data_IF_403291307900
#
_entry.id   IF_403291307900
#
_cell.length_a   1.000
_cell.length_b   1.000
_cell.length_c   1.000
_cell.angle_alpha   90.00
_cell.angle_beta   90.00
_cell.angle_gamma   90.00
#
_symmetry.space_group_name_H-M   'P 1'
#
loop_
_entity.id
_entity.type
_entity.pdbx_description
1 polymer ?
#
# COMPACT_ATOMS: atom_id res chain seq x y z
N UNK A 1 9.11 12.26 -2.10
CA UNK A 1 7.70 11.85 -1.82
C UNK A 1 7.82 12.86 -0.23
N UNK A 2 7.00 13.31 0.12
CA UNK A 2 6.72 14.14 1.25
C UNK A 2 5.55 13.00 2.13
N UNK A 3 6.79 13.23 3.33
CA UNK A 3 5.84 12.30 4.15
C UNK A 3 4.47 13.18 4.66
N UNK A 4 3.07 11.51 4.90
CA UNK A 4 2.03 11.74 5.10
C UNK A 4 1.51 12.15 6.31
N UNK A 5 2.58 12.32 6.59
CA UNK A 5 2.26 12.64 8.83
C UNK A 5 1.97 14.21 9.14
N UNK A 6 0.71 14.55 8.51
CA UNK A 6 -0.15 15.82 8.75
C UNK A 6 -0.87 16.19 7.66
N UNK A 7 -2.00 15.31 7.22
CA UNK A 7 -2.76 15.90 6.39
C UNK A 7 -4.28 15.36 6.80
N UNK A 8 -5.11 16.50 6.49
CA UNK A 8 -6.39 16.49 7.17
C UNK A 8 -7.31 15.59 6.12
N UNK A 9 -8.26 15.22 6.54
CA UNK A 9 -9.39 14.80 5.82
C UNK A 9 -9.79 15.90 4.57
N UNK A 10 -9.76 17.05 5.07
CA UNK A 10 -10.24 18.63 4.38
C UNK A 10 -9.29 18.51 2.99
N UNK A 11 -7.66 18.15 3.20
CA UNK A 11 -6.69 18.28 2.22
C UNK A 11 -7.16 16.83 1.13
N UNK A 12 -7.09 15.84 1.40
CA UNK A 12 -6.75 14.66 0.99
C UNK A 12 -7.90 14.94 -0.40
N UNK A 13 -9.44 15.72 0.22
CA UNK A 13 -11.08 16.26 -0.75
C UNK A 13 -10.16 17.00 -1.32
N UNK A 14 -9.59 17.96 -1.26
CA UNK A 14 -9.15 18.95 -1.78
C UNK A 14 -7.97 18.39 -2.76
N UNK A 15 -7.07 17.38 -2.69
CA UNK A 15 -5.84 17.03 -3.10
C UNK A 15 -6.80 15.90 -4.50
N UNK A 16 -7.90 15.12 -4.43
CA UNK A 16 -8.45 14.64 -4.95
C UNK A 16 -9.35 15.82 -6.35
N UNK A 17 -10.24 16.37 -5.57
CA UNK A 17 -10.47 17.25 -6.97
C UNK A 17 -9.16 17.98 -7.73
N UNK A 18 -8.11 18.26 -7.46
CA UNK A 18 -7.10 18.96 -8.05
C UNK A 18 -6.38 17.66 -8.88
N UNK A 19 -6.23 16.72 -8.51
CA UNK A 19 -5.35 15.23 -9.36
C UNK A 19 -6.54 14.80 -10.03
N UNK A 20 -8.01 14.33 -9.77
CA UNK A 20 -9.06 14.41 -11.01
C UNK A 20 -8.94 15.39 -12.10
N UNK A 21 -8.66 16.62 -11.70
CA UNK A 21 -9.05 17.79 -13.16
C UNK A 21 -8.17 17.75 -13.67
N UNK A 22 -6.65 17.55 -12.95
CA UNK A 22 -5.27 17.34 -13.80
C UNK A 22 -5.35 16.01 -14.44
N UNK A 23 -5.62 14.69 -14.59
CA UNK A 23 -6.10 13.67 -15.07
C UNK A 23 -6.84 13.88 -16.34
N UNK A 24 -8.13 15.00 -16.35
CA UNK A 24 -8.40 15.32 -17.66
C UNK A 24 -7.83 15.80 -18.69
N UNK A 25 -6.51 16.28 -18.45
CA UNK A 25 -5.79 17.01 -19.11
C UNK A 25 -4.40 16.00 -19.77
N UNK A 26 -3.85 15.69 -18.80
CA UNK A 26 -2.73 15.14 -18.54
C UNK A 26 -2.98 13.80 -17.72
N UNK A 27 -3.67 12.54 -18.58
CA UNK A 27 -3.38 10.96 -17.89
C UNK A 27 -2.20 10.49 -17.45
N UNK A 28 -1.61 9.81 -16.70
CA UNK A 28 -0.64 9.11 -16.12
C UNK A 28 -1.04 8.03 -15.85
N UNK A 29 -0.02 7.15 -15.97
CA UNK A 29 -0.21 5.80 -14.84
C UNK A 29 0.20 6.34 -13.41
N UNK A 30 0.78 7.15 -13.47
CA UNK A 30 1.70 7.53 -11.85
C UNK A 30 0.88 8.64 -11.26
N UNK A 31 -0.27 9.41 -12.32
CA UNK A 31 -1.19 10.43 -11.40
C UNK A 31 -2.87 9.62 -10.97
N UNK A 32 -2.67 8.20 -12.22
CA UNK A 32 -3.64 6.95 -11.39
C UNK A 32 -3.54 6.45 -10.25
N UNK A 33 -2.18 6.23 -10.26
CA UNK A 33 -1.37 5.35 -8.91
C UNK A 33 -1.65 6.61 -7.71
N UNK A 34 -1.91 7.84 -7.78
CA UNK A 34 -1.44 8.64 -7.21
C UNK A 34 -3.13 8.90 -6.28
N UNK A 35 -3.85 9.47 -7.95
CA UNK A 35 -5.50 9.39 -7.24
C UNK A 35 -6.18 7.94 -6.70
N UNK A 36 -5.42 7.01 -6.96
CA UNK A 36 -6.40 5.56 -5.81
C UNK A 36 -5.75 5.44 -4.59
N UNK A 37 -4.23 6.04 -4.46
CA UNK A 37 -3.58 6.50 -3.28
C UNK A 37 -4.00 7.08 -1.63
N UNK A 38 -4.63 8.69 -2.63
CA UNK A 38 -5.83 9.71 -1.96
C UNK A 38 -7.04 9.45 -1.49
N UNK A 39 -7.18 8.30 -2.18
CA UNK A 39 -8.88 7.73 -2.03
C UNK A 39 -8.88 6.49 -0.94
N UNK A 40 -7.43 5.65 -1.34
CA UNK A 40 -6.94 4.86 -0.02
C UNK A 40 -6.71 5.45 1.49
N UNK A 41 -6.23 6.69 1.69
CA UNK A 41 -5.72 7.55 2.56
C UNK A 41 -7.22 8.15 3.24
N UNK A 42 -8.40 8.16 2.13
CA UNK A 42 -9.66 8.76 2.80
C UNK A 42 -10.51 7.91 3.96
N UNK A 43 -10.03 6.21 3.73
CA UNK A 43 -10.47 4.77 4.29
C UNK A 43 -10.25 4.99 5.65
N UNK A 44 -8.87 5.79 6.42
CA UNK A 44 -8.62 5.65 7.06
C UNK A 44 -9.37 6.62 8.15
N UNK A 45 -10.07 7.33 7.73
CA UNK A 45 -10.59 8.94 7.99
C UNK A 45 -12.35 8.80 8.23
N UNK A 46 -12.44 7.40 7.71
CA UNK A 46 -14.21 6.82 7.52
C UNK A 46 -14.32 6.39 8.59
N UNK A 47 -15.27 6.48 9.61
CA UNK A 47 -16.04 5.47 10.63
C UNK A 47 -17.25 4.59 9.76
N UNK A 48 -17.38 4.33 8.33
CA UNK A 48 -18.64 4.38 7.95
C UNK A 48 -18.24 3.09 6.44
N UNK A 49 -18.55 1.45 7.44
CA UNK A 49 -18.16 0.99 6.13
C UNK A 49 -18.31 1.15 4.70
N UNK A 50 -19.50 1.49 4.47
CA UNK A 50 -19.86 1.95 3.43
C UNK A 50 -19.77 3.08 2.54
N UNK A 51 -18.74 4.19 2.63
CA UNK A 51 -17.99 4.77 2.69
C UNK A 51 -16.42 4.41 2.63
N UNK A 52 -15.95 3.84 3.57
CA UNK A 52 -14.58 2.95 3.08
C UNK A 52 -14.85 2.04 2.29
N UNK A 53 -16.07 1.45 1.72
CA UNK A 53 -15.91 0.61 0.72
C UNK A 53 -16.27 1.50 -0.43
N UNK A 54 -17.07 2.33 -1.02
CA UNK A 54 -16.72 3.31 -1.81
C UNK A 54 -15.43 3.62 -2.56
N UNK A 55 -14.84 4.24 -1.62
CA UNK A 55 -13.45 5.01 -1.63
C UNK A 55 -12.42 3.84 -2.30
N UNK A 56 -12.57 2.38 -1.22
CA UNK A 56 -11.43 1.36 -2.14
C UNK A 56 -11.81 0.79 -3.54
N UNK A 57 -13.63 0.64 -3.72
CA UNK A 57 -13.77 0.62 -5.21
C UNK A 57 -13.65 1.72 -6.30
N UNK A 58 -13.43 2.79 -6.00
CA UNK A 58 -12.68 3.95 -6.70
C UNK A 58 -11.77 3.69 -6.93
N UNK A 59 -10.54 3.45 -5.34
CA UNK A 59 -9.36 3.37 -5.95
C UNK A 59 -8.64 1.50 -6.66
N UNK A 60 -9.47 0.95 -6.94
CA UNK A 60 -9.38 -0.50 -7.32
C UNK A 60 -9.67 0.23 -8.62
N UNK A 61 -10.63 0.58 -9.01
CA UNK A 61 -10.85 1.05 -10.56
C UNK A 61 -10.00 1.95 -11.22
N UNK A 62 -9.65 2.66 -10.57
CA UNK A 62 -8.33 3.83 -11.01
C UNK A 62 -7.19 2.76 -11.59
N UNK A 63 -6.73 2.36 -10.77
CA UNK A 63 -5.93 1.25 -10.98
C UNK A 63 -5.50 -0.30 -11.84
N UNK A 64 -7.15 -0.84 -12.00
CA UNK A 64 -7.46 -1.44 -12.85
C UNK A 64 -7.58 -0.74 -14.08
N UNK A 65 -7.73 0.02 -14.44
CA UNK A 65 -7.69 0.93 -15.57
C UNK A 65 -6.69 1.62 -16.13
N UNK A 66 -5.91 1.96 -15.46
CA UNK A 66 -4.56 2.59 -15.39
C UNK A 66 -3.62 1.10 -16.06
N UNK A 67 -3.77 -0.05 -15.45
CA UNK A 67 -3.19 -1.27 -15.72
C UNK A 67 -3.05 -1.89 -17.26
N UNK A 68 -4.56 -0.93 -17.52
CA UNK A 68 -4.64 -1.81 -19.21
C UNK A 68 -4.23 -0.44 -20.51
N UNK A 69 -3.51 0.19 -20.51
CA UNK A 69 -2.95 1.71 -20.74
C UNK A 69 -1.57 1.58 -20.77
N UNK A 70 -0.76 0.61 -19.76
CA UNK A 70 0.80 0.62 -19.36
C UNK A 70 1.64 0.20 -20.40
N UNK A 71 2.35 0.80 -20.48
CA UNK A 71 3.99 0.17 -21.52
C UNK A 71 5.01 -0.25 -21.43
N UNK A 72 4.96 0.04 -20.30
CA UNK A 72 6.31 -0.47 -19.88
C UNK A 72 5.53 -1.07 -18.29
N UNK A 73 6.87 -2.63 -18.07
CA UNK A 73 7.18 -3.27 -16.81
C UNK A 73 7.27 -2.56 -15.52
N UNK A 74 7.90 -2.00 -15.94
CA UNK A 74 8.19 -0.77 -14.41
C UNK A 74 6.79 -0.51 -13.52
N UNK A 75 6.36 0.49 -14.34
CA UNK A 75 4.57 0.80 -14.12
C UNK A 75 3.80 0.16 -13.95
N UNK A 76 3.71 -1.30 -15.11
CA UNK A 76 2.73 -2.35 -14.36
C UNK A 76 3.06 -2.69 -13.15
N UNK A 77 4.38 -2.75 -12.60
CA UNK A 77 4.70 -3.78 -11.40
C UNK A 77 4.29 -2.97 -10.32
N UNK A 78 4.30 -1.68 -10.50
CA UNK A 78 3.96 -0.50 -9.60
C UNK A 78 2.45 -0.39 -9.30
N UNK A 79 1.28 -0.23 -10.22
CA UNK A 79 0.24 -0.22 -10.28
C UNK A 79 -0.09 -1.89 -9.80
N UNK A 80 0.54 -2.48 -10.25
CA UNK A 80 -0.11 -3.74 -9.42
C UNK A 80 0.10 -3.91 -7.98
N UNK A 81 1.05 -3.88 -7.76
CA UNK A 81 1.38 -3.95 -6.03
C UNK A 81 0.13 -2.90 -5.90
N UNK A 82 0.48 -1.42 -6.11
CA UNK A 82 -0.60 -0.58 -5.49
C UNK A 82 -2.24 -1.26 -5.50
N UNK A 83 -2.86 -1.99 -6.33
CA UNK A 83 -3.88 -2.65 -6.86
C UNK A 83 -4.01 -3.90 -4.98
N UNK A 84 -2.62 -4.53 -5.37
CA UNK A 84 -2.58 -5.75 -4.58
C UNK A 84 -2.68 -5.10 -3.20
N UNK A 85 -2.08 -4.27 -2.59
CA UNK A 85 -2.42 -3.52 -1.63
C UNK A 85 -4.03 -2.86 -1.04
N UNK A 86 -4.44 -2.57 -2.20
CA UNK A 86 -6.04 -1.94 -1.95
C UNK A 86 -6.87 -3.12 -1.65
N UNK A 87 -6.42 -4.25 -2.34
CA UNK A 87 -7.23 -5.15 -1.88
C UNK A 87 -6.92 -5.98 -0.35
N UNK A 88 -5.60 -5.57 -0.31
CA UNK A 88 -5.44 -5.70 1.26
C UNK A 88 -6.51 -5.11 2.54
N UNK A 89 -6.21 -4.14 1.97
CA UNK A 89 -7.38 -3.17 2.67
C UNK A 89 -8.93 -3.72 2.49
N UNK A 90 -9.70 -3.82 1.04
CA UNK A 90 -10.49 -4.73 1.18
C UNK A 90 -10.93 -5.65 2.43
N UNK A 91 -9.63 -6.47 2.05
CA UNK A 91 -9.94 -7.68 3.63
C UNK A 91 -9.57 -6.73 5.06
N UNK A 92 -9.17 -5.95 5.34
CA UNK A 92 -9.25 -5.49 6.60
C UNK A 92 -10.59 -5.09 6.98
N UNK A 93 -10.94 -4.25 6.05
CA UNK A 93 -12.52 -3.34 6.10
C UNK A 93 -13.75 -4.47 6.35
N UNK A 94 -13.28 -5.54 5.05
CA UNK A 94 -14.85 -6.70 5.05
C UNK A 94 -14.66 -7.97 6.19
N UNK A 95 -13.32 -8.25 6.21
CA UNK A 95 -12.73 -9.50 6.80
C UNK A 95 -12.80 -10.67 5.54
N UNK A 96 -13.58 -10.37 4.66
CA UNK A 96 -13.81 -11.60 3.48
C UNK A 96 -12.69 -11.92 3.14
N UNK A 97 -12.77 -12.97 2.75
CA UNK A 97 -11.37 -14.03 2.49
C UNK A 97 -10.85 -13.49 0.98
N UNK A 98 -12.05 -13.35 0.09
CA UNK A 98 -11.59 -13.11 -1.44
C UNK A 98 -10.91 -12.18 -1.72
N UNK A 99 -10.49 -11.28 -0.71
CA UNK A 99 -10.09 -10.07 -0.84
C UNK A 99 -8.35 -10.56 -0.46
N UNK A 100 -8.47 -10.93 0.27
CA UNK A 100 -6.54 -11.59 0.87
C UNK A 100 -6.52 -12.43 0.02
N UNK A 101 -6.81 -13.71 -0.50
CA UNK A 101 -6.57 -14.60 -1.97
C UNK A 101 -6.71 -13.71 -3.35
N UNK A 102 -7.15 -12.61 -3.91
CA UNK A 102 -7.03 -11.33 -4.63
C UNK A 102 -5.51 -10.60 -4.26
N UNK A 103 -5.41 -10.13 -3.25
CA UNK A 103 -3.91 -9.23 -2.66
C UNK A 103 -3.17 -10.20 -3.05
N UNK A 104 -3.01 -11.71 -2.10
CA UNK A 104 -2.05 -12.45 -2.80
C UNK A 104 -2.05 -12.80 -4.11
N UNK A 105 -2.98 -13.24 -4.79
CA UNK A 105 -2.37 -13.65 -6.51
C UNK A 105 -1.56 -12.34 -7.02
N UNK A 106 -2.14 -10.98 -6.74
CA UNK A 106 -1.10 -10.07 -6.74
C UNK A 106 -0.03 -9.45 -6.50
N UNK A 107 0.21 -9.53 -5.23
CA UNK A 107 1.53 -9.15 -4.58
C UNK A 107 2.79 -10.22 -4.79
N UNK A 108 2.26 -11.22 -4.42
CA UNK A 108 2.95 -12.83 -4.43
C UNK A 108 4.69 -12.83 -5.61
N UNK A 109 3.43 -12.70 -6.65
CA UNK A 109 4.35 -13.19 -8.42
C UNK A 109 5.34 -11.66 -7.90
N UNK A 110 5.15 -10.50 -7.34
CA UNK A 110 6.08 -9.42 -7.50
C UNK A 110 7.42 -9.57 -6.56
N UNK A 111 7.95 -10.70 -5.83
CA UNK A 111 8.39 -11.10 -4.94
C UNK A 111 9.74 -10.54 -5.07
N UNK A 112 10.42 -10.85 -6.73
CA UNK A 112 11.48 -10.67 -6.86
C UNK A 112 11.90 -9.49 -7.49
N UNK A 113 10.94 -8.06 -7.39
CA UNK A 113 11.00 -6.94 -7.32
C UNK A 113 11.58 -6.48 -6.18
N UNK A 114 12.70 -5.47 -6.02
CA UNK A 114 13.12 -4.77 -4.96
C UNK A 114 12.69 -3.45 -4.89
N UNK A 115 11.36 -3.38 -4.73
CA UNK A 115 10.81 -2.31 -4.37
C UNK A 115 10.54 -1.78 -2.48
N UNK A 116 10.61 -0.76 -2.58
CA UNK A 116 10.14 -1.12 -0.81
C UNK A 116 8.75 -0.83 -0.63
N UNK A 117 7.76 -0.49 -1.68
CA UNK A 117 6.33 -0.05 -1.51
C UNK A 117 6.33 -2.16 -1.80
N UNK A 118 6.43 -3.13 -2.61
CA UNK A 118 6.39 -4.19 -2.61
C UNK A 118 7.12 -5.35 -1.39
N UNK A 119 8.13 -4.94 -0.74
CA UNK A 119 8.38 -5.68 0.06
C UNK A 119 7.52 -5.20 1.17
N UNK A 120 7.24 -4.34 1.19
CA UNK A 120 6.56 -3.87 2.48
C UNK A 120 5.30 -4.04 2.14
N UNK A 121 4.76 -4.18 1.01
CA UNK A 121 3.33 -5.03 0.96
C UNK A 121 3.51 -6.86 1.08
N UNK A 122 4.16 -7.27 0.87
CA UNK A 122 4.62 -8.67 1.04
C UNK A 122 4.50 -9.10 2.41
N UNK A 123 5.85 -8.17 3.39
CA UNK A 123 5.02 -7.90 4.66
C UNK A 123 3.96 -8.42 5.61
N UNK A 124 3.97 -7.49 5.36
CA UNK A 124 1.89 -6.71 5.40
C UNK A 124 1.02 -8.20 5.15
N UNK A 125 1.15 -8.65 3.93
CA UNK A 125 0.08 -9.35 3.35
C UNK A 125 0.80 -10.76 4.32
N UNK A 126 1.65 -11.34 4.89
CA UNK A 126 2.41 -12.57 5.18
C UNK A 126 1.93 -12.23 6.99
N UNK A 127 1.95 -10.85 7.26
CA UNK A 127 1.71 -10.40 9.16
C UNK A 127 0.26 -11.05 8.74
N UNK A 128 -0.47 -10.41 7.79
CA UNK A 128 -2.23 -11.14 7.48
C UNK A 128 -2.45 -11.88 7.91
N UNK A 129 -1.48 -13.01 6.81
CA UNK A 129 -1.96 -14.42 7.14
C UNK A 129 -1.16 -15.10 8.10
N UNK A 130 -0.69 -14.36 9.12
CA UNK A 130 0.34 -15.40 10.17
C UNK A 130 1.27 -16.08 9.73
N UNK A 131 2.49 -15.35 9.22
CA UNK A 131 3.64 -16.04 8.61
C UNK A 131 4.97 -15.39 9.19
N UNK A 132 5.30 -15.56 10.72
CA UNK A 132 6.32 -14.77 11.03
C UNK A 132 7.95 -14.45 10.40
N UNK A 133 7.96 -15.73 9.76
CA UNK A 133 9.26 -16.48 8.92
C UNK A 133 9.30 -15.44 8.22
N UNK A 134 8.15 -15.46 6.92
CA UNK A 134 8.34 -14.67 5.90
C UNK A 134 7.82 -12.58 6.49
N UNK A 135 7.06 -12.72 6.91
CA UNK A 135 7.62 -10.74 7.70
C UNK A 135 8.75 -10.58 8.32
N UNK A 136 9.70 -11.75 8.83
CA UNK A 136 10.92 -11.10 9.30
C UNK A 136 11.74 -11.30 7.97
N UNK A 137 11.53 -11.80 7.06
CA UNK A 137 12.43 -12.20 5.50
C UNK A 137 12.18 -11.05 4.87
N UNK A 138 10.41 -10.66 4.48
CA UNK A 138 10.26 -8.95 3.99
C UNK A 138 10.91 -7.99 4.75
N UNK A 139 10.85 -7.58 5.44
CA UNK A 139 11.01 -6.58 6.23
C UNK A 139 12.64 -6.40 6.38
N UNK A 140 13.23 -7.77 6.34
CA UNK A 140 14.78 -7.45 6.73
C UNK A 140 15.24 -7.10 4.80
N UNK A 141 15.12 -7.54 4.09
CA UNK A 141 14.97 -7.16 2.60
C UNK A 141 14.68 -5.24 2.98
N UNK A 142 13.48 -5.24 2.84
CA UNK A 142 13.08 -3.80 2.84
C UNK A 142 14.08 -2.83 4.01
N UNK A 143 14.70 -3.37 4.80
CA UNK A 143 15.49 -2.75 5.20
C UNK A 143 16.94 -2.46 5.33
N UNK A 144 17.53 -3.23 4.33
CA UNK A 144 18.72 -3.14 3.25
C UNK A 144 18.35 -2.31 2.33
N UNK A 145 17.16 -1.67 2.24
CA UNK A 145 16.93 -0.54 0.76
C UNK A 145 17.71 0.78 1.06
N UNK A 146 18.19 1.68 0.46
CA UNK A 146 18.55 2.77 0.68
C UNK A 146 17.05 3.82 0.72
N UNK A 147 17.16 4.53 2.13
CA UNK A 147 15.99 5.79 2.15
C UNK A 147 14.70 4.91 2.82
N UNK A 148 14.60 4.11 3.43
CA UNK A 148 13.45 2.99 3.70
C UNK A 148 12.81 4.27 4.17
N UNK A 149 11.15 3.77 3.98
CA UNK A 149 10.42 4.87 5.26
C UNK A 149 9.69 4.05 6.25
N UNK A 150 10.52 4.40 7.37
CA UNK A 150 10.36 3.72 8.77
C UNK A 150 9.34 4.29 8.81
N UNK A 151 8.32 5.28 8.81
CA UNK A 151 7.17 5.93 8.90
C UNK A 151 6.14 4.77 8.50
N UNK A 152 6.13 4.31 7.19
CA UNK A 152 5.03 3.95 6.88
C UNK A 152 5.56 2.34 7.23
N UNK A 153 6.38 1.58 7.54
CA UNK A 153 6.22 0.26 8.58
C UNK A 153 5.64 0.61 9.95
N UNK A 154 5.94 1.81 10.94
CA UNK A 154 5.11 1.74 11.92
C UNK A 154 3.41 2.13 11.82
N UNK A 155 3.30 2.21 10.69
CA UNK A 155 1.83 2.54 10.46
C UNK A 155 1.03 1.60 9.99
N UNK A 156 1.34 0.32 9.31
CA UNK A 156 0.98 -0.83 9.41
C UNK A 156 0.81 -1.99 10.63
N UNK A 157 -1.08 -1.66 10.85
CA UNK A 157 -1.11 -2.27 12.72
C UNK A 157 -0.68 -3.71 12.18
N UNK A 158 -1.48 -4.55 11.49
CA UNK A 158 -0.88 -5.94 11.22
C UNK A 158 0.85 -6.54 11.68
N UNK A 159 1.44 -5.60 11.60
CA UNK A 159 2.99 -5.07 12.01
C UNK A 159 3.21 -4.95 13.39
N UNK A 160 2.55 -4.84 13.94
CA UNK A 160 2.07 -4.62 15.64
C UNK A 160 3.04 -5.18 16.42
N UNK A 161 2.02 -6.66 16.05
CA UNK A 161 2.24 -8.31 17.00
C UNK A 161 3.91 -8.23 16.96
N UNK A 162 4.72 -7.94 16.18
CA UNK A 162 6.02 -7.97 15.79
C UNK A 162 6.87 -7.13 16.82
N UNK A 163 6.32 -5.88 17.29
CA UNK A 163 6.82 -4.46 17.45
C UNK A 163 7.73 -5.28 18.85
N UNK A 164 6.68 -6.52 19.81
CA UNK A 164 8.12 -7.21 20.92
C UNK A 164 8.74 -7.84 20.37
N UNK A 165 8.94 -8.51 19.21
CA UNK A 165 10.54 -9.68 19.24
C UNK A 165 11.29 -8.96 19.10
N UNK A 166 12.18 -9.65 19.43
CA UNK A 166 13.33 -9.46 19.25
C UNK A 166 14.39 -9.26 18.20
N UNK A 167 13.85 -9.62 16.63
CA UNK A 167 14.43 -9.75 15.71
C UNK A 167 13.95 -8.41 15.07
N UNK A 168 12.53 -7.47 15.41
CA UNK A 168 12.19 -6.45 15.21
C UNK A 168 12.91 -5.52 15.75
N UNK A 169 12.91 -5.25 16.76
CA UNK A 169 13.62 -4.47 17.55
C UNK A 169 15.24 -4.05 17.23
N UNK A 170 15.74 -5.39 16.84
CA UNK A 170 16.87 -5.54 16.16
C UNK A 170 17.29 -4.64 14.80
N UNK A 171 16.26 -4.90 13.76
CA UNK A 171 16.05 -4.76 12.82
C UNK A 171 16.21 -2.80 12.49
N UNK A 172 15.24 -2.31 13.28
CA UNK A 172 15.25 -0.78 13.59
C UNK A 172 16.27 -0.29 14.09
N UNK A 173 17.02 -0.83 15.10
CA UNK A 173 17.93 -0.19 16.20
C UNK A 173 19.14 -0.02 14.96
N UNK A 174 19.46 -0.81 14.08
CA UNK A 174 20.39 -0.89 13.16
C UNK A 174 20.62 0.71 12.08
N UNK A 175 19.07 1.20 11.73
CA UNK A 175 18.64 1.98 11.17
C UNK A 175 18.43 3.63 12.15
N UNK A 176 18.94 3.47 13.56
CA UNK A 176 18.34 4.75 14.36
C UNK A 176 20.23 5.16 14.13
N UNK A 177 21.68 4.73 13.63
CA UNK A 177 22.70 5.37 13.41
C UNK A 177 22.81 6.50 11.92
#
# INVERSE_FOLDING_TARGET
MTPISHQSSADLVRKIGETDQQFLTHPSPELAKLRANLRIALVQYSHQKQEQLYFLTEAAALLEIALMDVNSLEQHVELSAALGETYLQFYHVTQEKRYLIISRQVIKPLSHHPSAEILLALARLSATEKHPSLVKHWLTRLMQLPNTDIACIRQAPELDSYRHESWYQDLFKAHLH
#
